data_IF_256583502787
#
_entry.id   IF_256583502787
#
_cell.length_a   1.000
_cell.length_b   1.000
_cell.length_c   1.000
_cell.angle_alpha   90.00
_cell.angle_beta   90.00
_cell.angle_gamma   90.00
#
_symmetry.space_group_name_H-M   'P 1'
#
loop_
_entity.id
_entity.type
_entity.pdbx_description
1 polymer ?
#
# COMPACT_ATOMS: atom_id res chain seq x y z
N UNK A 1 -6.49 -14.05 38.01
CA UNK A 1 -6.37 -12.90 37.25
C UNK A 1 -5.42 -13.08 36.13
N UNK A 2 -5.13 -12.79 35.33
CA UNK A 2 -4.13 -13.16 34.50
C UNK A 2 -4.03 -12.66 33.23
N UNK A 3 -3.47 -11.52 32.95
CA UNK A 3 -3.91 -10.41 31.55
C UNK A 3 -3.37 -10.80 30.61
N UNK A 4 -3.89 -10.10 29.41
CA UNK A 4 -3.47 -10.36 28.20
C UNK A 4 -2.08 -9.39 27.77
N UNK A 5 -1.15 -9.92 27.78
CA UNK A 5 -0.36 -9.13 26.62
C UNK A 5 -0.56 -8.86 24.83
N UNK A 6 -1.39 -7.93 24.83
CA UNK A 6 -1.34 -7.42 23.08
C UNK A 6 0.11 -6.91 22.90
N UNK A 7 0.64 -7.95 22.05
CA UNK A 7 1.72 -7.45 21.24
C UNK A 7 1.24 -6.27 20.50
N UNK A 8 2.34 -5.24 20.82
CA UNK A 8 2.67 -3.78 20.26
C UNK A 8 2.61 -3.92 18.18
N UNK A 9 1.94 -2.81 18.31
CA UNK A 9 1.60 -2.48 16.57
C UNK A 9 3.74 -2.28 16.25
N UNK A 10 4.47 -2.80 15.45
CA UNK A 10 5.31 -3.14 14.89
C UNK A 10 5.71 -1.45 14.10
N UNK A 11 7.15 -0.68 13.81
CA UNK A 11 7.25 0.21 14.54
C UNK A 11 6.66 1.25 12.90
N UNK A 12 5.80 2.22 12.80
CA UNK A 12 5.45 3.11 11.76
C UNK A 12 7.09 4.13 11.69
N UNK A 13 7.92 3.75 10.90
CA UNK A 13 9.14 4.98 10.39
C UNK A 13 8.19 6.06 9.80
N UNK A 14 8.42 7.33 10.00
CA UNK A 14 8.23 8.22 10.55
C UNK A 14 8.51 8.83 8.98
N UNK A 15 8.15 8.80 8.01
CA UNK A 15 8.34 9.57 6.47
C UNK A 15 8.63 10.84 7.06
N UNK A 16 9.93 11.85 6.11
CA UNK A 16 10.00 13.06 6.42
C UNK A 16 9.20 13.88 5.55
N UNK A 17 8.35 13.25 4.78
CA UNK A 17 7.01 13.94 4.53
C UNK A 17 5.49 14.02 5.19
N UNK A 18 5.47 12.98 6.58
CA UNK A 18 4.74 13.06 7.41
C UNK A 18 3.57 11.71 6.76
N UNK A 19 3.88 11.30 5.69
CA UNK A 19 2.91 10.25 4.83
C UNK A 19 3.59 8.98 5.54
N UNK A 20 2.45 8.05 5.71
CA UNK A 20 2.77 6.58 6.14
C UNK A 20 2.19 5.45 5.39
N UNK A 21 2.41 4.99 4.69
CA UNK A 21 1.65 3.46 4.27
C UNK A 21 1.69 2.24 4.44
N UNK A 22 -0.01 1.76 5.01
CA UNK A 22 0.18 1.10 5.70
C UNK A 22 -0.33 -0.06 4.48
N UNK A 23 0.38 -1.58 4.23
CA UNK A 23 0.10 -2.60 3.98
C UNK A 23 -0.34 -3.79 4.42
N UNK A 24 -1.72 -3.90 3.34
CA UNK A 24 -2.52 -4.79 4.52
C UNK A 24 -2.75 -6.13 3.65
N UNK A 25 -2.20 -7.28 3.35
CA UNK A 25 -2.52 -8.76 3.46
C UNK A 25 -4.35 -9.35 3.76
N UNK A 26 -5.55 -9.00 3.60
CA UNK A 26 -6.83 -9.55 4.02
C UNK A 26 -7.08 -10.76 3.33
N UNK A 27 -6.62 -11.22 1.89
CA UNK A 27 -6.92 -12.56 1.68
C UNK A 27 -5.87 -12.98 0.65
N UNK A 28 -5.46 -14.72 1.53
CA UNK A 28 -4.58 -15.05 0.71
C UNK A 28 -5.00 -16.26 -0.08
N UNK A 29 -5.07 -17.52 -0.79
CA UNK A 29 -5.06 -18.68 -1.35
C UNK A 29 -4.25 -18.62 -2.28
N UNK A 30 -4.19 -20.73 -2.58
CA UNK A 30 -3.13 -21.13 -3.67
C UNK A 30 -2.94 -20.56 -5.16
N UNK A 31 -1.66 -19.54 -5.57
CA UNK A 31 -1.76 -19.09 -6.76
C UNK A 31 -2.37 -17.78 -6.84
N UNK A 32 -2.96 -16.83 -5.37
CA UNK A 32 -2.86 -15.26 -5.69
C UNK A 32 -3.20 -15.19 -4.24
N UNK A 33 -3.40 -13.26 -4.47
CA UNK A 33 -3.90 -12.75 -2.63
C UNK A 33 -4.56 -11.81 -3.33
N UNK A 34 -5.18 -10.88 -1.93
CA UNK A 34 -5.50 -9.37 -2.33
C UNK A 34 -5.07 -8.96 -1.20
N UNK A 35 -4.75 -7.79 -1.59
CA UNK A 35 -4.30 -6.55 -0.29
C UNK A 35 -4.92 -4.66 -0.87
N UNK A 36 -4.74 -4.59 0.29
CA UNK A 36 -4.96 -3.25 0.73
C UNK A 36 -3.69 -2.47 0.72
N UNK A 37 -3.11 -1.14 0.18
CA UNK A 37 -2.53 0.11 0.73
C UNK A 37 -3.39 0.91 1.13
N UNK A 38 -3.08 1.56 2.52
CA UNK A 38 -3.49 2.88 2.95
C UNK A 38 -2.54 3.77 2.58
N UNK A 39 -2.70 4.84 2.48
CA UNK A 39 -2.18 6.02 2.85
C UNK A 39 -2.49 7.03 3.47
N UNK A 40 -1.93 7.24 4.99
CA UNK A 40 -2.17 7.96 6.21
C UNK A 40 -1.02 9.25 6.08
N UNK A 41 -2.28 10.78 5.61
CA UNK A 41 -1.36 12.12 5.28
C UNK A 41 -1.44 12.52 6.83
N UNK A 42 -0.13 12.69 7.60
CA UNK A 42 0.27 13.53 8.45
C UNK A 42 0.66 14.67 7.96
N UNK A 43 1.48 14.72 6.75
CA UNK A 43 2.08 15.82 6.39
C UNK A 43 0.89 16.87 5.61
N UNK A 44 1.50 17.98 4.69
CA UNK A 44 1.16 18.69 3.55
C UNK A 44 -0.14 17.85 3.03
N UNK A 45 -0.79 18.56 2.37
CA UNK A 45 -2.10 17.94 1.18
C UNK A 45 -1.15 17.76 0.32
N UNK A 46 -1.76 16.34 0.19
CA UNK A 46 -1.27 15.91 -1.50
C UNK A 46 -2.07 15.69 -2.57
N UNK A 47 -1.67 16.91 -3.65
CA UNK A 47 -2.93 16.49 -4.81
C UNK A 47 -2.22 15.70 -5.72
N UNK A 48 -3.05 14.50 -5.82
CA UNK A 48 -2.64 13.31 -6.93
C UNK A 48 -1.54 12.67 -5.70
N UNK A 49 -1.89 11.14 -6.07
CA UNK A 49 -0.83 10.50 -5.61
C UNK A 49 -0.56 9.45 -6.71
N UNK A 50 0.95 9.31 -6.74
CA UNK A 50 1.44 7.60 -7.51
C UNK A 50 2.34 6.88 -6.31
N UNK A 51 1.78 5.88 -6.13
CA UNK A 51 2.16 4.57 -5.26
C UNK A 51 3.23 3.75 -6.70
N UNK A 52 4.30 3.34 -5.75
CA UNK A 52 5.56 2.16 -6.51
C UNK A 52 6.08 1.82 -5.72
N UNK A 53 5.76 0.50 -5.63
CA UNK A 53 6.61 -1.13 -5.18
C UNK A 53 7.49 -1.72 -5.97
N UNK A 54 8.17 -2.66 -5.73
CA UNK A 54 8.32 -3.95 -6.50
C UNK A 54 7.85 -4.78 -5.79
N UNK A 55 7.56 -5.64 -6.84
CA UNK A 55 6.79 -6.97 -6.19
C UNK A 55 7.46 -8.03 -5.45
N UNK A 56 8.06 -8.45 -4.43
CA UNK A 56 8.77 -9.30 -3.53
C UNK A 56 9.08 -10.88 -4.27
N UNK A 57 7.87 -11.41 -4.90
CA UNK A 57 8.05 -12.59 -5.40
C UNK A 57 7.19 -12.61 -7.18
N UNK A 58 7.38 -13.15 -8.20
CA UNK A 58 6.76 -13.17 -8.95
C UNK A 58 5.25 -13.04 -9.14
N UNK A 59 4.64 -11.85 -9.30
CA UNK A 59 3.36 -11.44 -9.54
C UNK A 59 2.93 -10.95 -11.34
N UNK A 60 1.54 -11.49 -10.94
CA UNK A 60 1.43 -11.11 -12.19
C UNK A 60 -0.42 -11.27 -12.23
N UNK A 61 -1.10 -10.90 -13.02
CA UNK A 61 -2.42 -10.65 -13.07
C UNK A 61 -2.86 -9.91 -12.05
N UNK A 62 -2.24 -8.73 -12.26
CA UNK A 62 -2.85 -7.03 -10.86
C UNK A 62 -3.82 -6.57 -11.02
N UNK A 63 -5.27 -6.89 -10.67
CA UNK A 63 -6.30 -5.97 -10.77
C UNK A 63 -6.81 -5.10 -9.54
N UNK A 64 -6.86 -4.37 -9.76
CA UNK A 64 -6.74 -2.87 -8.98
C UNK A 64 -8.35 -2.19 -8.61
N UNK A 65 -8.93 -1.51 -7.68
CA UNK A 65 -9.82 -0.89 -7.59
C UNK A 65 -9.35 0.56 -6.82
N UNK A 66 -9.82 1.18 -6.98
CA UNK A 66 -9.71 2.86 -6.32
C UNK A 66 -8.47 3.42 -6.27
N UNK A 67 -7.46 2.82 -7.65
CA UNK A 67 -6.56 3.03 -8.46
C UNK A 67 -6.37 2.92 -10.02
N UNK A 68 -5.69 3.59 -10.75
CA UNK A 68 -5.18 2.73 -11.83
C UNK A 68 -4.02 1.98 -11.82
N UNK A 69 -3.68 0.46 -11.77
CA UNK A 69 -2.64 0.27 -11.94
C UNK A 69 -2.04 -0.40 -13.32
N UNK A 70 -0.74 -0.13 -13.42
CA UNK A 70 0.17 -1.15 -13.95
C UNK A 70 1.41 -1.71 -13.39
N UNK A 71 1.49 -2.62 -14.23
CA UNK A 71 3.02 -3.47 -13.96
C UNK A 71 3.64 -3.50 -15.10
N UNK A 72 5.24 -3.36 -14.78
CA UNK A 72 6.54 -3.59 -15.61
C UNK A 72 7.62 -4.28 -14.78
N UNK A 73 7.55 -6.07 -15.83
CA UNK A 73 7.93 -6.89 -14.77
C UNK A 73 7.57 -7.02 -13.16
N UNK A 74 8.47 -6.39 -12.24
CA UNK A 74 8.02 -7.07 -11.11
C UNK A 74 7.34 -5.73 -10.26
N UNK A 75 7.44 -4.18 -11.18
CA UNK A 75 7.72 -3.20 -10.35
C UNK A 75 6.14 -2.89 -10.66
N UNK A 76 5.30 -2.25 -9.29
CA UNK A 76 3.96 -2.58 -9.56
C UNK A 76 3.58 -0.53 -9.34
N UNK A 77 2.73 0.14 -10.42
CA UNK A 77 2.51 1.23 -10.28
C UNK A 77 0.86 1.72 -9.76
N UNK A 78 0.65 1.93 -9.25
CA UNK A 78 -0.99 2.78 -8.38
C UNK A 78 -1.11 3.82 -9.07
N UNK A 79 -1.96 4.44 -9.48
CA UNK A 79 -2.04 6.20 -9.39
C UNK A 79 -3.67 6.40 -9.15
N UNK A 80 -3.71 7.68 -8.23
CA UNK A 80 -4.95 8.08 -8.08
C UNK A 80 -6.03 7.56 -8.84
N UNK A 81 -7.36 7.49 -8.86
CA UNK A 81 -8.32 7.99 -9.39
C UNK A 81 -9.09 9.26 -9.40
N UNK A 82 -9.97 10.21 -10.59
CA UNK A 82 -9.89 11.85 -10.15
C UNK A 82 -10.66 11.81 -9.24
N UNK A 83 -11.28 11.06 -8.40
CA UNK A 83 -12.33 10.74 -7.19
C UNK A 83 -11.69 11.50 -5.99
N UNK A 84 -10.36 10.69 -5.93
CA UNK A 84 -9.86 10.23 -4.69
C UNK A 84 -8.11 10.76 -4.65
N UNK A 85 -7.68 11.56 -5.58
CA UNK A 85 -6.54 12.20 -5.73
C UNK A 85 -5.77 13.18 -4.90
N UNK A 86 -7.14 13.89 -4.13
CA UNK A 86 -6.58 14.54 -2.93
C UNK A 86 -7.15 14.42 -1.61
N UNK A 87 -5.84 14.13 -0.76
CA UNK A 87 -5.28 13.65 0.75
C UNK A 87 -5.14 14.63 1.07
N UNK A 88 -5.98 15.26 2.71
CA UNK A 88 -5.50 16.37 3.17
C UNK A 88 -4.57 15.73 4.63
N UNK A 89 -4.19 16.55 4.87
CA UNK A 89 -3.74 16.47 6.53
C UNK A 89 -4.59 15.92 7.15
N UNK A 90 -4.62 14.59 7.94
CA UNK A 90 -5.10 13.92 9.05
C UNK A 90 -5.97 12.95 8.62
N UNK A 91 -6.07 13.08 6.46
CA UNK A 91 -6.70 11.53 5.88
C UNK A 91 -6.06 10.94 5.69
N UNK A 92 -6.72 9.75 5.92
CA UNK A 92 -6.63 8.17 4.81
C UNK A 92 -6.98 7.95 3.81
N UNK A 93 -6.54 7.58 2.66
CA UNK A 93 -7.11 7.42 1.28
C UNK A 93 -6.29 5.74 1.58
N UNK A 94 -7.45 4.81 0.85
CA UNK A 94 -6.80 3.17 0.68
C UNK A 94 -7.49 3.26 -0.57
N UNK A 95 -6.36 2.16 -1.39
CA UNK A 95 -6.40 2.03 -3.09
C UNK A 95 -6.33 -0.27 -2.55
N UNK A 96 -7.27 -0.75 -3.12
CA UNK A 96 -6.46 -2.56 -3.07
C UNK A 96 -6.49 -3.46 -4.32
N UNK A 97 -5.89 -3.88 -4.47
CA UNK A 97 -6.05 -5.08 -5.68
C UNK A 97 -6.02 -6.69 -5.21
N UNK A 98 -6.13 -7.43 -6.18
CA UNK A 98 -5.86 -9.10 -6.34
C UNK A 98 -5.24 -9.44 -7.35
N UNK A 99 -3.51 -10.55 -6.93
CA UNK A 99 -2.98 -10.80 -8.22
C UNK A 99 -2.59 -12.19 -8.17
N UNK A 100 -2.23 -12.72 -8.72
CA UNK A 100 -1.56 -13.92 -8.87
C UNK A 100 -0.33 -14.12 -8.35
N UNK A 101 0.18 -15.02 -7.44
CA UNK A 101 1.50 -14.92 -6.79
C UNK A 101 1.61 -16.23 -5.94
N UNK A 102 3.59 -16.66 -6.12
CA UNK A 102 3.09 -18.05 -4.45
C UNK A 102 2.97 -18.14 -3.76
N UNK A 103 3.29 -16.48 -3.05
CA UNK A 103 2.59 -16.00 -1.47
C UNK A 103 2.73 -14.24 -1.76
N UNK A 104 1.75 -13.87 -0.34
CA UNK A 104 1.69 -13.05 -0.15
C UNK A 104 2.82 -11.92 0.62
N UNK A 105 3.59 -11.30 0.11
CA UNK A 105 4.43 -10.92 0.56
C UNK A 105 4.39 -9.63 0.89
N UNK A 106 5.03 -8.69 1.70
CA UNK A 106 4.92 -7.63 1.81
C UNK A 106 6.43 -6.57 0.99
N UNK A 107 5.36 -5.84 0.24
CA UNK A 107 6.94 -5.28 0.10
C UNK A 107 7.90 -3.84 0.93
N UNK A 108 9.20 -3.99 0.53
CA UNK A 108 9.66 -3.12 1.61
C UNK A 108 10.33 -1.43 1.33
N UNK A 109 9.88 -1.61 -0.47
CA UNK A 109 10.45 -0.46 -0.69
C UNK A 109 9.08 0.59 -1.57
N UNK A 110 8.26 0.41 -0.84
CA UNK A 110 6.91 1.69 -1.13
C UNK A 110 7.10 3.01 -1.20
N UNK A 111 7.09 3.53 -2.34
CA UNK A 111 7.12 5.06 -2.27
C UNK A 111 5.84 5.62 -2.50
N UNK A 112 5.55 6.72 -2.24
CA UNK A 112 4.72 7.59 -2.48
C UNK A 112 4.77 8.87 -3.10
N UNK A 113 4.75 9.70 -4.18
CA UNK A 113 5.23 10.33 -5.39
C UNK A 113 6.61 10.74 -5.04
N UNK A 114 7.40 9.47 -5.09
CA UNK A 114 8.88 9.24 -4.88
C UNK A 114 9.63 9.34 -3.57
N UNK A 115 8.42 9.48 -2.36
CA UNK A 115 9.38 9.61 -1.36
C UNK A 115 8.92 8.04 -0.59
N UNK A 116 9.70 7.69 0.43
CA UNK A 116 9.66 6.19 0.91
C UNK A 116 8.26 6.44 1.93
N UNK A 117 7.67 5.29 1.83
CA UNK A 117 6.51 5.04 2.73
C UNK A 117 7.66 4.38 3.53
#
# INVERSE_FOLDING_TARGET
MSGTASAAPDAATSDPGGVTCEYIVFGAWSGGFSADLKIVNNGPTINGWTVRWTAPVPTSNVVGWSARMTQQGSQIVAVNMVWNGVVRTGETRAFGWSATAPSADVPTDITINGTPC
#
